data_IF_829434319657
#
_entry.id   IF_829434319657
#
_cell.length_a   1.000
_cell.length_b   1.000
_cell.length_c   1.000
_cell.angle_alpha   90.00
_cell.angle_beta   90.00
_cell.angle_gamma   90.00
#
_symmetry.space_group_name_H-M   'P 1'
#
loop_
_entity.id
_entity.type
_entity.pdbx_description
1 polymer ?
#
# COMPACT_ATOMS: atom_id res chain seq x y z
N UNK A 1 12.80 34.96 7.38
CA UNK A 1 11.47 34.73 6.62
C UNK A 1 10.99 33.23 6.58
N UNK A 2 9.89 32.66 7.24
CA UNK A 2 9.37 31.75 6.85
C UNK A 2 8.85 31.10 5.67
N UNK A 3 9.16 30.18 5.02
CA UNK A 3 8.00 29.54 4.25
C UNK A 3 6.74 29.02 4.44
N UNK A 4 6.06 29.27 5.07
CA UNK A 4 4.76 28.81 5.41
C UNK A 4 4.21 28.18 3.93
N UNK A 5 4.33 26.56 3.85
CA UNK A 5 4.51 25.43 2.90
C UNK A 5 2.81 25.32 2.90
N UNK A 6 1.71 25.60 2.26
CA UNK A 6 0.72 25.53 2.09
C UNK A 6 0.27 23.95 1.82
N UNK A 7 -0.35 23.67 2.75
CA UNK A 7 -0.86 22.36 2.55
C UNK A 7 -1.73 21.97 1.19
N UNK A 8 -1.16 21.58 0.38
CA UNK A 8 -1.54 20.88 -1.05
C UNK A 8 -3.29 20.25 -0.71
N UNK A 9 -3.82 21.14 -0.91
CA UNK A 9 -5.17 20.90 -1.83
C UNK A 9 -5.62 19.84 -1.96
N UNK A 10 -5.83 18.87 -1.82
CA UNK A 10 -6.17 17.50 -2.44
C UNK A 10 -7.41 17.63 -2.75
N UNK A 11 -7.58 17.63 -4.28
CA UNK A 11 -9.35 17.40 -4.99
C UNK A 11 -9.78 16.60 -4.54
N UNK A 12 -10.60 16.08 -3.76
CA UNK A 12 -11.30 14.83 -3.51
C UNK A 12 -11.91 14.24 -4.96
N UNK A 13 -12.89 15.27 -5.44
CA UNK A 13 -13.36 14.48 -6.16
C UNK A 13 -12.89 14.49 -7.36
N UNK A 14 -11.98 14.36 -7.85
CA UNK A 14 -11.08 13.97 -9.00
C UNK A 14 -10.36 13.06 -9.10
N UNK A 15 -10.59 11.71 -9.72
CA UNK A 15 -9.79 10.43 -10.09
C UNK A 15 -9.02 10.64 -10.56
N UNK A 16 -7.74 10.27 -9.55
CA UNK A 16 -6.41 10.48 -9.97
C UNK A 16 -5.77 9.96 -11.21
N UNK A 17 -4.92 10.64 -11.99
CA UNK A 17 -4.40 10.04 -13.02
C UNK A 17 -4.66 8.92 -13.70
N UNK A 18 -3.49 7.81 -12.75
CA UNK A 18 -3.66 6.02 -12.41
C UNK A 18 -5.30 5.59 -12.68
N UNK A 19 -5.89 6.05 -11.78
CA UNK A 19 -7.20 5.33 -11.44
C UNK A 19 -8.35 5.78 -12.62
N UNK A 20 -8.21 7.09 -13.48
CA UNK A 20 -8.84 7.44 -15.15
C UNK A 20 -8.41 6.13 -15.70
N UNK A 21 -6.87 6.24 -16.22
CA UNK A 21 -6.14 4.83 -16.38
C UNK A 21 -6.81 3.65 -16.23
N UNK A 22 -6.91 2.84 -14.95
CA UNK A 22 -7.88 1.94 -14.45
C UNK A 22 -8.96 1.54 -14.71
N UNK A 23 -9.98 2.85 -14.78
CA UNK A 23 -11.09 3.01 -15.13
C UNK A 23 -11.19 2.53 -16.98
N UNK A 24 -10.39 3.21 -17.64
CA UNK A 24 -10.66 3.15 -18.76
C UNK A 24 -10.10 1.53 -19.47
N UNK A 25 -9.28 1.12 -18.53
CA UNK A 25 -8.74 -0.32 -18.64
C UNK A 25 -9.96 -0.95 -18.52
N UNK A 26 -11.14 -1.10 -17.47
CA UNK A 26 -12.03 -1.89 -17.42
C UNK A 26 -13.07 -1.64 -18.73
N UNK A 27 -13.33 0.05 -18.40
CA UNK A 27 -14.22 -0.23 -19.98
C UNK A 27 -13.85 -0.67 -21.23
N UNK A 28 -12.51 -0.49 -21.67
CA UNK A 28 -12.01 -1.05 -22.90
C UNK A 28 -12.33 -2.45 -22.87
N UNK A 29 -11.97 -2.99 -21.69
CA UNK A 29 -11.91 -4.75 -21.49
C UNK A 29 -13.88 -5.10 -21.53
N UNK A 30 -14.77 -4.47 -21.08
CA UNK A 30 -15.79 -4.64 -21.46
C UNK A 30 -16.28 -4.47 -23.14
N UNK A 31 -15.87 -3.62 -23.38
CA UNK A 31 -16.23 -3.27 -25.31
C UNK A 31 -15.45 -3.95 -25.38
N UNK A 32 -14.17 -4.72 -25.07
CA UNK A 32 -13.85 -6.24 -26.26
C UNK A 32 -14.31 -7.23 -25.98
N UNK A 33 -15.19 -7.74 -24.70
CA UNK A 33 -15.67 -8.16 -24.51
C UNK A 33 -16.99 -8.57 -25.09
N UNK A 34 -18.13 -7.44 -25.62
CA UNK A 34 -18.98 -6.86 -26.36
C UNK A 34 -18.97 -7.44 -27.28
N UNK A 35 -17.59 -7.18 -28.54
CA UNK A 35 -17.09 -6.91 -29.60
C UNK A 35 -16.70 -8.00 -29.77
N UNK A 36 -16.21 -9.16 -28.92
CA UNK A 36 -15.77 -10.85 -29.00
C UNK A 36 -17.18 -11.41 -29.20
N UNK A 37 -18.67 -11.52 -27.66
CA UNK A 37 -19.89 -11.74 -28.16
C UNK A 37 -20.66 -11.75 -29.47
N UNK A 38 -20.55 -10.37 -30.21
CA UNK A 38 -20.78 -10.08 -30.90
C UNK A 38 -20.54 -11.22 -32.46
N UNK A 39 -22.09 -11.81 -33.50
CA UNK A 39 -21.17 -12.92 -34.63
C UNK A 39 -20.91 -12.53 -35.86
N UNK A 40 -21.13 -10.65 -35.57
CA UNK A 40 -20.83 -10.04 -36.60
C UNK A 40 -19.73 -9.07 -36.33
N UNK A 41 -18.91 -9.23 -35.58
CA UNK A 41 -17.43 -8.40 -34.99
C UNK A 41 -16.40 -8.55 -36.31
N UNK A 42 -16.25 -7.12 -36.14
CA UNK A 42 -15.44 -6.69 -36.84
C UNK A 42 -13.98 -6.95 -36.04
N UNK A 43 -13.02 -7.70 -36.72
CA UNK A 43 -11.08 -8.16 -36.29
C UNK A 43 -10.52 -6.88 -36.45
N UNK A 44 -10.82 -6.17 -37.09
CA UNK A 44 -10.02 -4.51 -37.00
C UNK A 44 -10.10 -3.85 -35.51
N UNK A 45 -11.15 -3.74 -35.21
CA UNK A 45 -11.87 -3.10 -33.77
C UNK A 45 -11.31 -4.23 -32.91
N UNK A 46 -11.68 -5.87 -32.95
CA UNK A 46 -10.58 -6.14 -31.91
C UNK A 46 -9.48 -6.09 -31.57
N UNK A 47 -8.62 -6.10 -33.05
CA UNK A 47 -7.62 -6.17 -32.90
C UNK A 47 -6.85 -4.85 -32.20
N UNK A 48 -7.47 -3.46 -32.40
CA UNK A 48 -7.48 -2.36 -32.20
C UNK A 48 -7.60 -2.23 -30.56
N UNK A 49 -8.35 -2.99 -30.15
CA UNK A 49 -9.17 -2.85 -28.68
C UNK A 49 -8.04 -3.88 -27.87
N UNK A 50 -7.65 -4.81 -28.29
CA UNK A 50 -6.02 -5.35 -27.88
C UNK A 50 -5.59 -4.61 -27.75
N UNK A 51 -4.45 -4.45 -28.74
CA UNK A 51 -3.95 -3.57 -28.54
C UNK A 51 -3.35 -2.35 -28.07
N UNK A 52 -4.48 -1.49 -27.80
CA UNK A 52 -5.13 -0.26 -26.63
C UNK A 52 -4.88 -0.73 -25.46
N UNK A 53 -5.48 -2.04 -24.72
CA UNK A 53 -5.84 -2.53 -23.95
C UNK A 53 -4.33 -3.05 -23.17
N UNK A 54 -3.48 -3.34 -24.51
CA UNK A 54 -2.17 -3.77 -24.00
C UNK A 54 -0.90 -3.04 -23.52
N UNK A 55 -1.44 -1.91 -24.58
CA UNK A 55 -0.54 -0.57 -24.04
C UNK A 55 -0.47 0.23 -22.78
N UNK A 56 -2.16 0.18 -22.52
CA UNK A 56 -2.69 1.23 -20.77
C UNK A 56 -2.70 -0.02 -20.06
N UNK A 57 -2.51 -1.04 -20.04
CA UNK A 57 -1.92 -2.31 -18.74
C UNK A 57 -0.43 -2.33 -18.76
N UNK A 58 0.60 -2.00 -19.85
CA UNK A 58 1.78 -2.30 -19.44
C UNK A 58 2.02 -0.82 -19.11
N UNK A 59 1.70 0.40 -19.39
CA UNK A 59 1.58 2.01 -18.64
C UNK A 59 1.17 1.56 -17.25
N UNK A 60 0.56 1.30 -16.76
CA UNK A 60 -0.56 0.98 -15.53
C UNK A 60 0.66 -0.07 -14.71
N UNK A 61 1.17 -0.94 -15.43
CA UNK A 61 2.30 -1.88 -14.71
C UNK A 61 3.48 -1.19 -14.52
N UNK A 62 4.03 -0.38 -15.40
CA UNK A 62 5.20 0.16 -15.67
C UNK A 62 5.18 1.38 -14.75
N UNK A 63 3.99 2.35 -14.29
CA UNK A 63 3.90 3.11 -13.25
C UNK A 63 3.64 2.41 -11.79
N UNK A 64 3.25 1.60 -11.41
CA UNK A 64 3.38 0.69 -10.51
C UNK A 64 4.82 0.29 -9.77
N UNK A 65 5.33 -0.28 -11.14
CA UNK A 65 6.55 -0.94 -10.22
C UNK A 65 8.08 0.27 -10.18
N UNK A 66 7.50 1.55 -10.95
CA UNK A 66 7.80 2.45 -10.66
C UNK A 66 8.34 3.01 -9.32
N UNK A 67 6.61 2.98 -8.93
CA UNK A 67 6.46 3.38 -7.51
C UNK A 67 6.79 3.07 -6.76
N UNK A 68 7.16 1.60 -7.02
CA UNK A 68 7.06 0.38 -5.59
C UNK A 68 8.70 0.00 -5.45
N UNK A 69 9.69 0.65 -6.56
CA UNK A 69 10.92 0.76 -6.90
C UNK A 69 11.40 2.16 -6.01
N UNK A 70 11.09 3.14 -6.19
CA UNK A 70 10.87 4.51 -5.58
C UNK A 70 10.90 4.31 -3.47
N UNK A 71 9.55 3.94 -3.34
CA UNK A 71 9.58 3.40 -2.18
C UNK A 71 10.36 2.94 -1.38
N UNK A 72 10.82 1.74 -1.97
CA UNK A 72 12.06 0.40 -1.51
C UNK A 72 13.43 1.65 -1.98
N UNK A 73 13.69 2.46 -2.74
CA UNK A 73 14.61 3.22 -2.25
C UNK A 73 14.50 4.06 -1.35
N UNK A 74 13.27 5.36 -0.92
CA UNK A 74 13.00 5.57 0.36
C UNK A 74 13.41 4.55 1.67
N UNK A 75 12.76 3.46 1.47
CA UNK A 75 12.99 2.82 2.94
C UNK A 75 14.19 2.19 3.27
N UNK A 76 15.00 2.00 1.96
CA UNK A 76 16.56 1.96 1.86
C UNK A 76 17.75 3.01 2.52
N UNK A 77 17.59 4.10 1.63
CA UNK A 77 17.42 5.33 2.80
C UNK A 77 17.41 5.54 4.22
N UNK A 78 16.16 5.82 4.56
CA UNK A 78 15.93 5.76 5.86
C UNK A 78 16.65 4.79 7.20
N UNK A 79 16.59 3.56 6.41
CA UNK A 79 17.29 2.45 7.30
C UNK A 79 19.05 2.47 7.24
N UNK A 80 19.38 2.96 6.24
CA UNK A 80 21.24 3.67 6.32
C UNK A 80 20.92 4.86 7.14
N UNK A 81 20.27 5.80 6.98
CA UNK A 81 20.16 7.02 8.16
C UNK A 81 20.15 6.70 10.06
N UNK A 82 19.06 5.54 9.82
CA UNK A 82 19.12 4.51 11.41
C UNK A 82 20.24 3.70 11.47
N UNK A 83 21.05 2.98 10.79
CA UNK A 83 22.35 2.25 11.00
C UNK A 83 23.78 3.51 10.78
N UNK A 84 23.36 4.44 10.76
CA UNK A 84 24.65 5.55 11.43
C UNK A 84 23.96 5.54 13.05
N UNK A 85 23.24 5.49 13.24
CA UNK A 85 22.89 5.13 15.15
C UNK A 85 22.94 4.22 15.43
N UNK A 86 23.23 2.90 15.03
CA UNK A 86 23.05 1.54 15.42
C UNK A 86 23.96 0.49 14.12
N UNK A 87 25.00 0.57 14.54
CA UNK A 87 26.21 -0.31 13.75
C UNK A 87 25.57 -1.77 14.25
N UNK A 88 25.76 -2.75 13.50
CA UNK A 88 25.68 -4.40 13.45
C UNK A 88 24.13 -5.39 14.02
N UNK A 89 24.06 -5.80 13.40
CA UNK A 89 23.07 -6.90 13.55
C UNK A 89 21.72 -6.48 12.49
N UNK A 90 21.35 -7.14 11.41
CA UNK A 90 21.64 -8.43 10.53
C UNK A 90 21.38 -8.42 9.30
N UNK A 91 22.62 -9.52 9.55
CA UNK A 91 22.81 -9.70 7.58
C UNK A 91 22.02 -11.74 7.85
N UNK A 92 21.40 -11.65 6.69
CA UNK A 92 21.28 -13.26 6.42
C UNK A 92 20.60 -14.21 7.06
N UNK A 93 19.45 -14.56 7.24
CA UNK A 93 18.87 -15.53 7.38
C UNK A 93 17.37 -16.08 6.88
N UNK A 94 17.12 -15.89 5.92
CA UNK A 94 15.92 -16.95 5.20
C UNK A 94 15.96 -18.56 5.68
N UNK A 95 14.52 -18.55 6.84
CA UNK A 95 14.53 -20.21 7.05
C UNK A 95 15.11 -21.44 7.88
N UNK A 96 14.77 -21.44 9.13
CA UNK A 96 14.17 -22.22 9.59
C UNK A 96 13.13 -22.11 10.66
N UNK A 97 12.49 -22.78 11.14
CA UNK A 97 11.36 -23.32 11.37
C UNK A 97 12.15 -23.21 13.07
N UNK A 98 11.58 -22.54 14.05
CA UNK A 98 10.83 -22.68 15.49
C UNK A 98 9.85 -22.51 16.36
N UNK A 99 8.96 -23.00 16.63
CA UNK A 99 8.64 -22.50 17.72
C UNK A 99 8.34 -21.94 18.71
N UNK A 100 8.63 -20.35 19.33
CA UNK A 100 8.70 -20.27 20.54
C UNK A 100 7.81 -18.85 20.67
N UNK A 101 6.62 -18.65 21.33
CA UNK A 101 6.11 -17.98 22.11
C UNK A 101 6.81 -17.44 23.17
N UNK A 102 7.71 -16.34 22.81
CA UNK A 102 7.66 -15.32 24.15
C UNK A 102 8.52 -13.77 23.40
N UNK A 103 7.44 -12.91 23.06
CA UNK A 103 7.86 -11.63 23.24
C UNK A 103 8.56 -10.74 23.25
N UNK A 104 8.50 -10.86 21.80
CA UNK A 104 9.96 -9.00 21.88
C UNK A 104 8.68 -9.04 20.34
N UNK A 105 8.12 -8.01 21.15
CA UNK A 105 6.91 -6.87 20.52
C UNK A 105 7.98 -5.61 19.94
N UNK A 106 8.15 -5.36 18.66
CA UNK A 106 8.81 -4.50 18.40
C UNK A 106 8.52 -2.84 18.67
N UNK A 107 7.61 -2.97 19.33
CA UNK A 107 6.51 -2.09 19.31
C UNK A 107 6.52 -1.46 21.07
N UNK A 108 7.41 -2.29 21.79
CA UNK A 108 7.90 -2.16 23.35
C UNK A 108 8.72 -1.54 23.88
N UNK A 109 9.40 -0.72 22.72
CA UNK A 109 10.57 0.47 23.29
C UNK A 109 9.70 1.76 24.26
N UNK A 110 10.63 2.64 24.20
CA UNK A 110 9.30 3.65 25.58
C UNK A 110 8.16 4.35 24.61
N UNK A 111 7.80 3.94 24.33
CA UNK A 111 6.21 4.33 24.09
C UNK A 111 6.31 5.75 24.24
N UNK A 112 5.98 7.20 23.57
CA UNK A 112 5.60 8.35 24.13
C UNK A 112 5.31 8.24 25.18
N UNK A 113 5.52 9.19 26.28
CA UNK A 113 5.16 9.40 27.80
C UNK A 113 3.65 9.43 27.87
N UNK A 114 3.23 10.71 26.57
CA UNK A 114 1.96 10.82 27.01
C UNK A 114 0.51 8.83 27.06
N UNK A 115 1.51 8.62 26.31
CA UNK A 115 1.16 6.82 25.96
C UNK A 115 0.79 6.01 26.56
N UNK A 116 1.53 6.02 27.55
CA UNK A 116 1.37 5.35 28.83
C UNK A 116 0.35 5.35 29.93
N UNK A 117 -0.24 6.81 29.79
CA UNK A 117 -1.23 6.64 30.36
C UNK A 117 -2.54 5.86 29.99
N UNK A 118 -2.33 5.60 28.54
CA UNK A 118 -3.57 4.86 27.93
C UNK A 118 -3.38 3.62 28.23
N UNK A 119 -2.38 2.89 28.62
CA UNK A 119 -2.36 1.59 28.66
C UNK A 119 -2.55 1.01 30.04
N UNK A 120 -2.36 2.05 31.24
CA UNK A 120 -3.20 1.91 32.54
C UNK A 120 -4.55 2.20 32.28
N UNK A 121 -5.28 3.18 31.50
CA UNK A 121 -6.52 3.48 31.21
C UNK A 121 -7.33 1.98 30.62
N UNK A 122 -6.17 1.08 29.70
CA UNK A 122 -6.66 -0.21 28.99
C UNK A 122 -6.58 -1.23 29.95
N UNK A 123 -5.88 -1.20 30.61
CA UNK A 123 -5.92 -2.52 32.00
C UNK A 123 -7.34 -2.25 33.14
N UNK A 124 -7.31 -0.95 33.48
CA UNK A 124 -8.47 -0.45 34.48
C UNK A 124 -9.77 -1.07 33.40
N UNK A 125 -9.71 -0.95 31.88
CA UNK A 125 -10.99 -1.50 31.44
C UNK A 125 -11.34 -3.18 31.81
N UNK A 126 -10.04 -3.72 31.63
CA UNK A 126 -9.83 -5.06 31.36
C UNK A 126 -10.47 -6.03 32.79
N UNK A 127 -10.70 -5.23 34.16
CA UNK A 127 -10.84 -5.52 35.26
C UNK A 127 -12.26 -4.89 35.22
N UNK A 128 -12.58 -4.65 34.45
CA UNK A 128 -14.20 -4.14 34.46
C UNK A 128 -14.70 -5.37 33.87
N UNK A 129 -15.24 -6.28 34.08
CA UNK A 129 -15.70 -7.29 34.10
C UNK A 129 -17.55 -7.37 33.95
N UNK A 130 -18.26 -7.08 33.21
CA UNK A 130 -18.88 -6.66 32.94
C UNK A 130 -19.84 -8.18 32.78
N UNK A 131 -20.81 -8.66 33.86
CA UNK A 131 -21.29 -10.42 33.19
C UNK A 131 -22.23 -9.78 32.39
N UNK A 132 -21.56 -10.16 31.02
CA UNK A 132 -22.66 -10.56 30.45
C UNK A 132 -23.83 -11.48 31.00
N UNK A 133 -25.34 -10.77 31.46
CA UNK A 133 -26.40 -11.94 31.43
C UNK A 133 -26.46 -11.97 29.89
N UNK A 134 -26.70 -13.23 29.58
CA UNK A 134 -27.61 -14.45 28.33
C UNK A 134 -28.50 -15.01 28.99
#
# INVERSE_FOLDING_TARGET
MVASTRPREIEIDKPSHTEQLANWISRVRCKKLLCRRNRKRDLRIEAVLTCALSKAEHELRSKQLSRISKWQQFKKQFLKTADYQNSEFYNNEDMRNSNSYEENNPWQGPLCPELSSLDNFMSKLAEIKVPLQR
#
